data_IF_225438660356
#
_entry.id   IF_225438660356
#
_cell.length_a   1.000
_cell.length_b   1.000
_cell.length_c   1.000
_cell.angle_alpha   90.00
_cell.angle_beta   90.00
_cell.angle_gamma   90.00
#
_symmetry.space_group_name_H-M   'P 1'
#
loop_
_entity.id
_entity.type
_entity.pdbx_description
1 polymer ?
#
# COMPACT_ATOMS: atom_id res chain seq x y z
N UNK A 1 -12.27 44.83 -44.85
CA UNK A 1 -12.06 43.17 -44.40
C UNK A 1 -11.38 42.67 -43.01
N UNK A 2 -12.25 42.98 -41.98
CA UNK A 2 -13.31 41.73 -41.11
C UNK A 2 -12.37 40.61 -41.23
N UNK A 3 -12.49 40.11 -40.64
CA UNK A 3 -12.32 38.64 -39.91
C UNK A 3 -10.74 38.14 -38.96
N UNK A 4 -11.41 38.86 -37.34
CA UNK A 4 -11.73 37.25 -36.37
C UNK A 4 -10.50 36.96 -36.18
N UNK A 5 -10.34 35.97 -35.32
CA UNK A 5 -10.44 36.74 -33.77
C UNK A 5 -9.36 35.69 -32.74
N UNK A 6 -8.57 36.91 -31.91
CA UNK A 6 -7.63 36.08 -31.33
C UNK A 6 -8.51 35.81 -29.91
N UNK A 7 -8.46 34.55 -29.85
CA UNK A 7 -9.43 33.90 -28.16
C UNK A 7 -8.33 34.38 -27.52
N UNK A 8 -8.37 35.15 -26.44
CA UNK A 8 -8.23 35.76 -24.98
C UNK A 8 -9.01 34.40 -24.56
N UNK A 9 -8.53 33.88 -23.76
CA UNK A 9 -9.36 33.19 -22.48
C UNK A 9 -8.74 33.16 -21.32
N UNK A 10 -8.73 34.23 -20.33
CA UNK A 10 -8.75 34.45 -19.05
C UNK A 10 -10.28 34.18 -18.69
N UNK A 11 -10.15 33.00 -18.17
CA UNK A 11 -11.52 32.46 -17.14
C UNK A 11 -11.33 31.70 -16.07
N UNK A 12 -11.11 32.89 -14.59
CA UNK A 12 -11.25 31.70 -13.44
C UNK A 12 -11.89 31.15 -13.18
N UNK A 13 -11.62 30.01 -12.81
CA UNK A 13 -12.95 29.09 -12.33
C UNK A 13 -12.39 28.22 -11.23
N UNK A 14 -11.90 28.82 -10.23
CA UNK A 14 -12.36 28.24 -8.53
C UNK A 14 -13.61 27.61 -8.58
N UNK A 15 -13.50 26.45 -8.36
CA UNK A 15 -14.80 25.68 -7.74
C UNK A 15 -14.47 24.86 -6.62
N UNK A 16 -13.97 25.43 -5.86
CA UNK A 16 -14.07 24.75 -4.45
C UNK A 16 -15.41 24.12 -4.06
N UNK A 17 -16.02 22.99 -4.50
CA UNK A 17 -17.22 22.25 -3.68
C UNK A 17 -16.83 20.76 -3.06
N UNK A 18 -16.37 20.62 -1.74
CA UNK A 18 -16.65 21.04 -1.23
C UNK A 18 -18.09 20.31 -0.22
N UNK A 19 -17.57 19.11 -0.48
CA UNK A 19 -18.86 17.86 -0.39
C UNK A 19 -17.71 16.68 0.61
N UNK A 20 -16.96 16.80 1.13
CA UNK A 20 -16.79 15.67 2.16
C UNK A 20 -17.76 14.72 2.80
N UNK A 21 -18.52 13.98 1.75
CA UNK A 21 -19.35 12.96 2.64
C UNK A 21 -18.76 12.25 3.51
N UNK A 22 -18.43 12.92 4.91
CA UNK A 22 -18.67 12.05 5.92
C UNK A 22 -19.08 10.93 6.08
N UNK A 23 -18.97 9.98 5.42
CA UNK A 23 -19.52 8.28 5.55
C UNK A 23 -19.83 8.19 7.23
N UNK A 24 -20.57 8.73 8.11
CA UNK A 24 -20.83 8.22 9.58
C UNK A 24 -21.74 6.73 9.03
N UNK A 25 -20.67 5.76 9.01
CA UNK A 25 -21.89 4.45 9.07
C UNK A 25 -21.85 4.10 10.98
N UNK A 26 -22.92 5.20 11.72
CA UNK A 26 -23.28 4.67 12.26
C UNK A 26 -24.04 3.26 12.14
N UNK A 27 -23.29 2.07 12.64
CA UNK A 27 -23.95 0.73 13.18
C UNK A 27 -25.38 0.93 14.22
N UNK A 28 -26.52 0.98 13.48
CA UNK A 28 -27.82 0.33 14.85
C UNK A 28 -27.51 -1.21 14.46
N UNK A 29 -27.04 -1.50 15.93
CA UNK A 29 -26.36 -2.50 16.16
C UNK A 29 -26.46 -3.12 17.55
N UNK A 30 -27.73 -3.13 18.27
CA UNK A 30 -27.39 -3.02 19.59
C UNK A 30 -26.66 -4.70 19.81
N UNK A 31 -25.55 -4.74 20.59
CA UNK A 31 -24.70 -5.50 20.68
C UNK A 31 -24.79 -5.14 22.48
N UNK A 32 -24.96 -5.80 23.50
CA UNK A 32 -24.90 -5.27 24.95
C UNK A 32 -23.66 -4.80 25.27
N UNK A 33 -23.62 -3.24 25.62
CA UNK A 33 -22.74 -2.34 25.93
C UNK A 33 -22.73 -2.10 27.63
N UNK A 34 -22.81 -2.99 28.26
CA UNK A 34 -22.94 -2.32 29.73
C UNK A 34 -21.88 -3.03 30.42
N UNK A 35 -20.75 -3.66 30.23
CA UNK A 35 -19.20 -4.09 31.16
C UNK A 35 -18.64 -3.43 30.78
N UNK A 36 -18.25 -2.07 29.69
CA UNK A 36 -16.83 -1.68 29.53
C UNK A 36 -17.24 0.09 29.56
N UNK A 37 -18.47 0.47 30.36
CA UNK A 37 -18.63 1.71 30.45
C UNK A 37 -17.92 2.63 31.51
N UNK A 38 -17.33 2.17 32.69
CA UNK A 38 -16.64 2.79 33.49
C UNK A 38 -14.92 2.60 33.44
N UNK A 39 -14.60 3.83 33.52
CA UNK A 39 -12.76 4.28 33.47
C UNK A 39 -12.71 4.21 32.17
N UNK A 40 -12.63 5.27 31.29
CA UNK A 40 -11.49 5.69 30.85
C UNK A 40 -12.21 7.85 30.36
N UNK A 41 -12.18 8.52 31.08
CA UNK A 41 -12.87 9.92 30.66
C UNK A 41 -11.42 10.58 30.37
N UNK A 42 -10.30 10.29 29.11
CA UNK A 42 -8.90 10.48 28.50
C UNK A 42 -9.59 10.97 26.85
N UNK A 43 -9.77 12.46 27.03
CA UNK A 43 -9.14 13.00 25.54
C UNK A 43 -9.24 11.93 24.96
N UNK A 44 -9.82 12.04 23.32
CA UNK A 44 -9.26 11.23 22.08
C UNK A 44 -8.31 12.00 21.47
N UNK A 45 -7.04 11.82 21.73
CA UNK A 45 -5.68 12.14 21.24
C UNK A 45 -5.84 11.05 19.51
N UNK A 46 -5.50 12.27 18.58
CA UNK A 46 -5.74 11.60 17.25
C UNK A 46 -4.47 10.32 17.45
N UNK A 47 -4.59 9.00 16.69
CA UNK A 47 -4.36 7.96 16.89
C UNK A 47 -2.96 8.49 15.82
N UNK A 48 -1.68 8.15 16.13
CA UNK A 48 -0.46 8.26 15.43
C UNK A 48 -0.69 7.71 13.72
N UNK A 49 -1.27 6.50 13.46
CA UNK A 49 -1.22 6.09 12.15
C UNK A 49 -2.74 7.64 11.29
N UNK A 50 -3.14 8.17 11.61
CA UNK A 50 -3.70 9.39 10.95
C UNK A 50 -2.74 9.94 10.51
N UNK A 51 -1.69 10.69 10.90
CA UNK A 51 -0.59 11.41 10.25
C UNK A 51 0.14 10.49 8.50
N UNK A 52 -0.46 9.45 8.41
CA UNK A 52 -0.09 8.63 7.40
C UNK A 52 -0.46 8.21 6.24
N UNK A 53 -2.16 7.96 7.03
CA UNK A 53 -3.17 7.18 6.08
C UNK A 53 -3.73 8.07 4.79
N UNK A 54 -3.36 9.76 4.68
CA UNK A 54 -4.03 10.58 3.98
C UNK A 54 -2.49 10.41 2.68
N UNK A 55 -1.23 10.87 3.23
CA UNK A 55 -0.51 11.20 2.52
C UNK A 55 -0.34 9.65 1.51
N UNK A 56 -0.38 8.29 2.36
CA UNK A 56 -0.17 7.23 1.60
C UNK A 56 -1.16 6.60 0.74
N UNK A 57 -2.75 7.17 0.59
CA UNK A 57 -3.28 7.45 0.24
C UNK A 57 -3.05 8.06 -1.44
N UNK A 58 -2.91 8.97 -0.73
CA UNK A 58 -2.37 9.99 -2.32
C UNK A 58 -0.75 9.44 -3.24
N UNK A 59 -0.50 9.10 -2.25
CA UNK A 59 1.05 8.50 -3.06
C UNK A 59 0.57 6.56 -3.57
N UNK A 60 -0.05 6.12 -3.21
CA UNK A 60 -1.12 5.40 -3.94
C UNK A 60 -1.27 5.34 -4.89
N UNK A 61 -2.22 6.09 -5.23
CA UNK A 61 -3.33 6.90 -6.42
C UNK A 61 -1.77 7.62 -7.43
N UNK A 62 -0.96 8.34 -6.64
CA UNK A 62 0.15 8.72 -7.80
C UNK A 62 1.05 7.51 -8.36
N UNK A 63 1.58 6.99 -7.33
CA UNK A 63 1.82 5.84 -7.91
C UNK A 63 1.10 4.81 -8.84
N UNK A 64 0.33 4.51 -8.70
CA UNK A 64 -0.97 3.82 -9.57
C UNK A 64 -0.88 4.03 -10.85
N UNK A 65 -1.18 5.61 -11.02
CA UNK A 65 -1.14 6.73 -12.27
C UNK A 65 0.28 6.41 -13.29
N UNK A 66 1.32 6.70 -12.54
CA UNK A 66 3.10 6.39 -12.98
C UNK A 66 2.93 4.61 -13.70
N UNK A 67 2.48 3.76 -12.79
CA UNK A 67 2.50 2.12 -13.16
C UNK A 67 1.89 2.23 -14.74
N UNK A 68 0.51 2.59 -14.41
CA UNK A 68 -0.22 2.59 -15.86
C UNK A 68 0.23 2.96 -16.81
N UNK A 69 0.74 4.24 -16.71
CA UNK A 69 1.18 5.14 -17.96
C UNK A 69 2.11 4.48 -18.45
N UNK A 70 3.16 3.58 -17.40
CA UNK A 70 4.67 3.50 -18.21
C UNK A 70 3.65 1.64 -19.00
N UNK A 71 3.02 1.42 -18.29
CA UNK A 71 2.18 -0.35 -19.65
C UNK A 71 1.08 -0.25 -18.78
N UNK A 72 0.34 0.39 -20.35
CA UNK A 72 -1.52 -0.22 -20.04
C UNK A 72 -1.87 -1.42 -20.29
N UNK A 73 -1.00 -2.47 -20.48
CA UNK A 73 -1.55 -3.89 -21.09
C UNK A 73 -1.06 -4.95 -19.88
N UNK A 74 -0.38 -4.69 -19.13
CA UNK A 74 0.28 -5.42 -17.90
C UNK A 74 -0.85 -5.23 -16.20
N UNK A 75 -0.93 -6.45 -15.91
CA UNK A 75 -1.28 -6.11 -14.69
C UNK A 75 -0.39 -5.00 -13.63
N UNK A 76 -1.28 -4.75 -13.19
CA UNK A 76 -0.66 -3.79 -11.88
C UNK A 76 -0.90 -4.86 -10.71
N UNK A 77 0.28 -5.25 -9.84
CA UNK A 77 0.25 -5.21 -8.29
C UNK A 77 1.36 -4.75 -7.84
N UNK A 78 0.88 -4.15 -6.88
CA UNK A 78 2.20 -3.70 -5.66
C UNK A 78 1.54 -2.87 -4.30
N UNK A 79 1.97 -3.27 -3.61
CA UNK A 79 1.75 -2.22 -1.84
C UNK A 79 2.26 -1.06 -1.79
N UNK A 80 1.65 -0.12 -2.00
CA UNK A 80 1.90 1.57 -1.65
C UNK A 80 2.69 1.41 -0.05
N UNK A 81 1.51 0.62 0.85
CA UNK A 81 1.98 0.66 2.29
C UNK A 81 3.86 0.25 2.19
N UNK A 82 3.75 -0.77 2.04
CA UNK A 82 5.03 -1.28 2.30
C UNK A 82 6.08 -0.65 1.17
N UNK A 83 6.46 -0.21 0.06
CA UNK A 83 6.86 0.88 -0.59
C UNK A 83 7.31 2.12 0.44
N UNK A 84 6.29 3.01 0.74
CA UNK A 84 6.28 3.80 1.58
C UNK A 84 6.91 3.76 3.19
N UNK A 85 6.58 2.16 3.80
CA UNK A 85 7.31 2.48 4.90
C UNK A 85 8.72 2.17 4.59
N UNK A 86 9.39 1.61 3.56
CA UNK A 86 10.37 1.29 3.13
C UNK A 86 11.33 2.70 2.37
N UNK A 87 10.70 3.67 1.83
CA UNK A 87 11.22 4.50 2.18
C UNK A 87 11.04 5.65 3.28
N UNK A 88 10.13 5.91 3.64
CA UNK A 88 10.27 6.03 5.02
C UNK A 88 11.39 5.02 5.75
N UNK A 89 12.03 4.47 5.94
CA UNK A 89 12.55 3.84 6.84
C UNK A 89 14.50 4.05 6.66
N UNK A 90 14.58 4.38 4.78
CA UNK A 90 15.86 4.75 4.29
C UNK A 90 15.62 6.39 4.47
N UNK A 91 14.53 7.36 4.79
CA UNK A 91 14.55 8.70 5.48
C UNK A 91 15.27 8.76 6.86
N UNK A 92 15.31 7.82 7.21
CA UNK A 92 16.08 7.68 8.98
C UNK A 92 17.54 8.27 9.15
N UNK A 93 18.02 7.54 7.59
CA UNK A 93 19.32 8.21 6.90
C UNK A 93 19.97 9.41 6.13
N UNK A 94 18.36 9.81 5.69
CA UNK A 94 18.50 10.97 5.61
C UNK A 94 18.73 12.34 5.68
N UNK A 95 19.32 13.22 5.29
CA UNK A 95 19.75 14.80 5.87
C UNK A 95 19.16 15.58 4.46
N UNK A 96 18.89 16.81 5.16
CA UNK A 96 18.73 18.03 4.43
C UNK A 96 18.01 17.53 2.52
N UNK A 97 18.09 17.64 1.56
CA UNK A 97 17.47 17.86 0.76
C UNK A 97 16.98 16.52 0.62
N UNK A 98 18.11 15.35 0.76
CA UNK A 98 17.42 13.72 0.84
C UNK A 98 16.52 13.61 1.23
N UNK A 99 16.37 13.96 2.23
CA UNK A 99 15.38 13.65 3.52
C UNK A 99 13.88 14.44 3.13
N UNK A 100 13.78 15.25 2.42
CA UNK A 100 12.63 16.62 2.40
C UNK A 100 12.21 15.71 0.36
N UNK A 101 13.22 15.12 -0.17
CA UNK A 101 12.48 14.30 -1.68
C UNK A 101 11.57 12.99 -0.87
N UNK A 102 12.76 12.42 -0.51
CA UNK A 102 11.76 11.15 0.38
C UNK A 102 10.43 11.28 0.74
N UNK A 103 10.53 12.69 2.09
CA UNK A 103 9.28 12.10 2.54
C UNK A 103 8.11 13.33 2.01
N UNK A 104 8.71 14.43 0.74
CA UNK A 104 7.21 14.83 0.02
C UNK A 104 6.94 14.14 -1.08
N UNK A 105 7.95 12.92 -1.68
CA UNK A 105 7.90 12.24 -3.08
C UNK A 105 6.78 11.37 -2.02
N UNK A 106 6.22 10.99 -0.65
CA UNK A 106 5.45 9.65 -0.27
C UNK A 106 4.67 11.05 0.31
N UNK A 107 4.18 11.70 -0.41
CA UNK A 107 2.94 13.38 -0.08
C UNK A 107 2.89 13.45 1.25
N UNK A 108 3.71 13.65 2.30
CA UNK A 108 3.85 14.30 3.37
C UNK A 108 4.15 15.52 3.38
N UNK A 109 3.14 16.52 3.96
CA UNK A 109 3.29 17.85 4.13
C UNK A 109 4.48 17.90 5.08
N UNK A 110 5.66 18.42 5.11
CA UNK A 110 6.80 18.35 5.98
C UNK A 110 6.36 19.29 6.74
N UNK A 111 5.27 20.73 6.44
CA UNK A 111 5.04 22.06 7.34
C UNK A 111 3.90 21.42 8.30
N UNK A 112 2.83 20.57 8.11
CA UNK A 112 1.80 20.15 8.56
C UNK A 112 2.40 18.89 9.66
N UNK A 113 3.17 18.22 9.30
CA UNK A 113 3.29 17.20 9.84
C UNK A 113 4.76 16.61 10.29
N UNK A 114 5.06 16.64 11.55
CA UNK A 114 6.72 16.41 11.70
C UNK A 114 7.28 15.17 11.39
N UNK A 115 8.38 15.40 11.04
CA UNK A 115 9.47 14.05 10.85
C UNK A 115 9.05 12.47 11.90
N UNK A 116 8.85 12.89 12.91
CA UNK A 116 8.58 11.89 14.50
C UNK A 116 7.14 11.30 14.35
N UNK A 117 6.37 12.38 13.81
CA UNK A 117 4.79 12.15 13.76
C UNK A 117 4.99 10.68 12.35
N UNK A 118 5.59 11.34 11.58
CA UNK A 118 5.44 10.03 10.29
C UNK A 118 6.18 8.75 10.90
N UNK A 119 7.31 9.22 11.14
CA UNK A 119 7.63 7.54 11.86
C UNK A 119 6.97 7.05 12.89
N UNK A 120 6.26 7.59 14.09
CA UNK A 120 5.85 7.37 15.08
C UNK A 120 3.96 6.50 14.26
N UNK A 121 3.23 7.09 13.21
CA UNK A 121 2.47 6.35 12.41
C UNK A 121 2.90 4.93 11.82
N UNK A 122 4.12 5.33 10.86
CA UNK A 122 4.64 3.52 10.28
C UNK A 122 4.30 3.11 11.62
N UNK A 123 5.55 2.88 12.57
CA UNK A 123 5.59 2.17 13.92
C UNK A 123 3.98 1.56 14.23
N UNK A 124 2.79 2.61 14.75
CA UNK A 124 1.81 2.33 14.83
C UNK A 124 1.03 1.03 14.09
N UNK A 125 1.25 2.06 12.84
CA UNK A 125 0.41 0.70 11.50
C UNK A 125 1.38 -0.67 11.33
N UNK A 126 2.74 -0.42 11.70
CA UNK A 126 3.53 -2.03 11.68
C UNK A 126 3.10 -2.58 12.40
N UNK A 127 2.75 -2.15 13.81
CA UNK A 127 2.51 -3.22 15.22
C UNK A 127 1.11 -3.41 14.96
N UNK A 128 0.12 -3.00 14.56
CA UNK A 128 -1.13 -3.21 14.29
C UNK A 128 -0.84 -4.03 13.66
N UNK A 129 -0.17 -4.78 12.19
CA UNK A 129 -0.23 -4.87 11.11
C UNK A 129 0.26 -6.28 11.84
N UNK A 130 1.02 -6.71 11.74
CA UNK A 130 2.17 -7.15 13.04
C UNK A 130 1.27 -8.62 14.35
N UNK A 131 0.05 -7.58 14.22
CA UNK A 131 -0.70 -8.55 15.65
C UNK A 131 -1.05 -9.61 15.13
N UNK A 132 -1.04 -11.16 15.91
CA UNK A 132 -1.30 -12.88 15.09
C UNK A 132 -2.87 -12.18 14.63
N UNK A 133 -3.04 -13.29 13.92
CA UNK A 133 -4.58 -13.57 12.96
C UNK A 133 -4.66 -15.14 12.49
N UNK A 134 -5.38 -15.79 13.04
CA UNK A 134 -5.64 -17.02 12.25
C UNK A 134 -6.37 -16.92 11.19
N UNK A 135 -7.10 -15.68 10.61
CA UNK A 135 -7.86 -14.99 9.28
C UNK A 135 -6.55 -14.33 8.46
N UNK A 136 -5.86 -13.52 8.78
CA UNK A 136 -4.93 -13.17 8.42
C UNK A 136 -3.24 -13.37 8.47
N UNK A 137 -2.57 -14.08 7.34
CA UNK A 137 -1.13 -14.10 7.36
C UNK A 137 -0.86 -12.76 6.57
N UNK A 138 -0.28 -12.14 7.00
CA UNK A 138 -0.14 -10.55 6.54
C UNK A 138 2.07 -10.86 7.58
N UNK A 139 3.20 -10.77 6.09
CA UNK A 139 4.31 -10.75 6.60
C UNK A 139 4.72 -9.31 5.54
N UNK A 140 5.86 -8.32 6.32
CA UNK A 140 6.12 -7.17 6.22
C UNK A 140 7.67 -7.33 6.34
N UNK A 141 8.60 -7.45 5.62
CA UNK A 141 10.06 -7.38 5.78
C UNK A 141 10.42 -6.33 5.26
N UNK A 142 11.14 -5.50 5.69
CA UNK A 142 12.05 -4.35 5.45
C UNK A 142 13.88 -5.06 5.38
N UNK A 143 14.87 -4.83 5.10
CA UNK A 143 16.27 -4.88 5.38
C UNK A 143 16.81 -3.63 4.55
N UNK A 144 18.30 -3.16 5.04
CA UNK A 144 19.12 -2.93 4.50
C UNK A 144 20.18 -3.25 4.43
N UNK A 145 21.07 -3.71 3.44
CA UNK A 145 22.48 -4.41 3.30
C UNK A 145 23.45 -3.13 3.28
N UNK A 146 24.55 -2.77 3.82
CA UNK A 146 25.38 -1.79 3.56
C UNK A 146 26.51 -2.36 3.45
N UNK A 147 27.85 -2.23 2.49
CA UNK A 147 29.16 -2.29 2.23
C UNK A 147 29.67 -2.21 3.79
N UNK A 148 30.43 -3.62 4.34
CA UNK A 148 30.74 -3.90 5.61
C UNK A 148 32.42 -2.42 6.02
N UNK A 149 32.54 -1.71 4.66
CA UNK A 149 33.92 -0.94 4.77
C UNK A 149 32.62 0.70 4.98
N UNK A 150 31.72 0.38 5.05
CA UNK A 150 30.53 1.74 5.36
C UNK A 150 30.48 1.78 7.13
N UNK A 151 30.86 2.57 7.58
CA UNK A 151 30.30 2.13 9.06
C UNK A 151 29.00 2.95 9.91
N UNK A 152 28.04 2.25 10.06
CA UNK A 152 26.87 1.71 10.26
C UNK A 152 26.41 2.74 12.07
N UNK A 153 25.73 4.12 12.02
CA UNK A 153 25.39 4.83 13.14
C UNK A 153 24.83 3.87 14.22
N UNK A 154 25.30 4.37 15.34
CA UNK A 154 24.22 2.96 16.27
C UNK A 154 22.97 3.36 16.19
N UNK A 155 22.78 4.43 16.33
CA UNK A 155 21.74 5.14 16.24
C UNK A 155 20.55 4.53 15.08
N UNK A 156 21.32 4.92 13.96
CA UNK A 156 20.14 4.51 13.09
C UNK A 156 19.95 2.85 13.13
N UNK A 157 20.33 1.74 13.31
CA UNK A 157 20.45 0.80 13.62
C UNK A 157 19.28 0.62 14.85
N UNK A 158 19.22 1.44 16.78
CA UNK A 158 18.36 1.28 17.05
C UNK A 158 17.00 1.79 16.67
N UNK A 159 17.07 2.93 15.58
CA UNK A 159 15.76 3.55 15.17
C UNK A 159 14.92 2.88 13.86
N UNK A 160 16.18 2.09 13.07
CA UNK A 160 15.62 1.03 12.52
C UNK A 160 14.80 0.24 12.92
N UNK A 161 15.54 -0.82 14.03
CA UNK A 161 14.44 -1.64 14.90
C UNK A 161 13.50 -1.22 15.04
N UNK A 162 13.32 -0.60 16.22
CA UNK A 162 12.43 0.32 17.05
C UNK A 162 10.94 0.79 16.26
N UNK A 163 11.33 1.77 15.12
CA UNK A 163 10.40 2.32 14.95
C UNK A 163 10.17 1.39 13.52
N UNK A 164 11.03 0.31 12.80
CA UNK A 164 10.46 -0.08 11.34
C UNK A 164 9.87 -2.01 12.13
N UNK A 165 11.13 -2.52 13.19
CA UNK A 165 11.01 -3.67 13.58
C UNK A 165 12.35 -4.26 12.04
N UNK A 166 12.76 -3.27 11.44
CA UNK A 166 13.78 -3.64 10.14
C UNK A 166 15.40 -3.97 10.62
N UNK A 167 15.68 -4.71 10.27
CA UNK A 167 17.19 -5.13 10.17
C UNK A 167 18.45 -4.06 9.27
N UNK A 168 19.57 -3.41 9.64
CA UNK A 168 20.72 -3.33 8.63
C UNK A 168 21.95 -4.30 8.58
N UNK A 169 22.12 -5.02 8.09
CA UNK A 169 23.38 -5.71 7.66
C UNK A 169 24.49 -5.26 6.88
N UNK A 170 25.21 -5.98 7.72
CA UNK A 170 26.91 -5.20 7.15
C UNK A 170 27.11 -6.33 6.28
N UNK A 171 27.59 -6.19 4.88
CA UNK A 171 28.23 -7.32 4.11
C UNK A 171 29.06 -6.90 2.86
N UNK A 172 29.88 -7.69 2.79
CA UNK A 172 31.15 -7.56 1.66
C UNK A 172 29.89 -7.67 0.37
N UNK A 173 30.20 -6.38 -0.64
CA UNK A 173 29.89 -6.17 -2.15
C UNK A 173 30.90 -6.61 -2.64
N UNK A 174 32.29 -7.04 -2.34
CA UNK A 174 33.53 -7.84 -3.02
C UNK A 174 33.17 -9.06 -3.59
N UNK A 175 32.25 -9.90 -3.06
CA UNK A 175 31.88 -10.64 -3.09
C UNK A 175 30.26 -10.73 -3.37
N UNK A 176 30.05 -10.03 -4.77
CA UNK A 176 28.55 -10.04 -5.45
C UNK A 176 28.02 -11.34 -5.41
N UNK A 177 28.27 -12.51 -5.23
CA UNK A 177 27.54 -13.93 -5.24
C UNK A 177 27.24 -14.27 -3.88
N UNK A 178 28.04 -14.21 -2.89
CA UNK A 178 27.61 -13.97 -1.40
C UNK A 178 26.86 -13.27 -1.15
N UNK A 179 26.64 -11.77 -1.72
CA UNK A 179 26.24 -10.75 -1.02
C UNK A 179 24.49 -10.99 -1.40
N UNK A 180 24.39 -11.55 -2.83
CA UNK A 180 23.28 -11.79 -3.60
C UNK A 180 22.45 -12.95 -3.06
N UNK A 181 23.27 -14.13 -2.71
CA UNK A 181 22.77 -15.55 -1.89
C UNK A 181 22.11 -15.09 -0.62
N UNK A 182 22.72 -14.06 0.37
CA UNK A 182 22.43 -13.41 1.83
C UNK A 182 20.88 -12.77 1.46
N UNK A 183 20.81 -11.87 0.48
CA UNK A 183 19.71 -10.89 0.12
C UNK A 183 18.60 -11.60 -0.24
N UNK A 184 18.77 -12.65 -1.13
CA UNK A 184 17.51 -13.64 -1.33
C UNK A 184 17.53 -14.39 -0.36
N UNK A 185 17.66 -15.17 0.49
CA UNK A 185 17.60 -15.81 1.63
C UNK A 185 16.89 -14.99 2.58
N UNK A 186 17.69 -13.85 3.05
CA UNK A 186 16.49 -12.77 3.39
C UNK A 186 15.13 -12.78 3.22
N UNK A 187 14.73 -12.71 1.47
CA UNK A 187 13.29 -12.42 1.04
C UNK A 187 12.90 -13.64 1.17
N UNK A 188 13.43 -14.87 0.70
CA UNK A 188 12.99 -16.21 1.48
C UNK A 188 12.49 -16.44 2.12
N UNK A 189 13.28 -16.02 3.52
CA UNK A 189 12.45 -16.78 5.04
C UNK A 189 11.76 -15.40 5.55
N UNK A 190 11.79 -14.52 4.86
CA UNK A 190 10.20 -13.60 4.91
C UNK A 190 9.13 -13.66 4.45
N UNK A 191 9.14 -14.55 3.01
CA UNK A 191 8.17 -14.46 2.32
C UNK A 191 7.70 -15.72 2.65
N UNK A 192 8.25 -16.74 3.60
CA UNK A 192 7.80 -18.19 3.42
C UNK A 192 8.18 -19.33 2.14
N UNK A 193 9.41 -18.78 1.57
CA UNK A 193 9.66 -19.52 0.33
C UNK A 193 8.67 -18.66 -0.68
N UNK A 194 7.97 -17.55 -1.02
CA UNK A 194 6.91 -17.70 -2.07
C UNK A 194 7.74 -16.38 -3.06
N UNK A 195 9.00 -16.10 -2.24
CA UNK A 195 9.41 -14.96 -3.40
C UNK A 195 11.16 -15.78 -2.88
N UNK A 196 11.64 -16.44 -3.94
CA UNK A 196 13.26 -16.83 -4.08
C UNK A 196 13.97 -16.05 -4.65
N UNK A 197 13.83 -15.47 -5.99
CA UNK A 197 15.03 -14.91 -6.58
C UNK A 197 14.68 -13.87 -6.70
N UNK A 198 14.55 -12.72 -6.01
CA UNK A 198 14.14 -11.07 -5.90
C UNK A 198 15.03 -10.63 -7.02
N UNK A 199 16.11 -10.68 -6.87
CA UNK A 199 17.66 -10.34 -7.41
C UNK A 199 17.81 -11.34 -8.12
N UNK A 200 18.08 -10.90 -9.45
CA UNK A 200 19.37 -11.87 -10.17
C UNK A 200 20.92 -11.62 -10.44
N UNK A 201 21.05 -10.65 -10.28
CA UNK A 201 22.32 -9.97 -10.39
C UNK A 201 22.28 -9.07 -9.48
N UNK A 202 23.93 -8.31 -8.75
CA UNK A 202 23.98 -7.27 -8.39
C UNK A 202 25.32 -6.66 -9.38
N UNK A 203 25.16 -5.29 -9.03
CA UNK A 203 25.97 -4.98 -9.75
C UNK A 203 27.43 -3.98 -9.25
N UNK A 204 28.97 -4.14 -9.79
CA UNK A 204 29.71 -2.82 -9.04
C UNK A 204 29.55 -1.48 -9.63
N UNK A 205 29.64 -0.45 -9.04
CA UNK A 205 29.76 -0.61 -7.69
C UNK A 205 28.34 -0.64 -6.71
N UNK A 206 27.92 -1.38 -6.25
CA UNK A 206 27.07 -1.73 -5.22
C UNK A 206 27.36 -0.82 -3.72
N UNK A 207 27.31 -0.15 -3.11
CA UNK A 207 27.09 -0.05 -1.51
C UNK A 207 26.15 -0.20 -0.63
N UNK A 208 24.77 -0.66 -0.81
CA UNK A 208 24.00 -0.02 -0.41
C UNK A 208 22.60 -1.04 -1.04
N UNK A 209 21.94 -1.96 -0.78
CA UNK A 209 20.61 -2.39 -1.39
C UNK A 209 19.47 -2.39 0.36
N UNK A 210 18.27 -1.81 -0.39
CA UNK A 210 17.08 -1.89 0.14
C UNK A 210 16.36 -2.68 -0.21
N UNK A 211 15.71 -3.46 0.88
CA UNK A 211 15.01 -4.47 0.88
C UNK A 211 13.94 -4.87 1.67
N UNK A 212 12.48 -4.14 0.16
CA UNK A 212 11.05 -4.28 0.69
C UNK A 212 10.64 -5.54 0.14
N UNK A 213 9.56 -6.38 1.01
CA UNK A 213 8.82 -7.54 0.68
C UNK A 213 7.45 -7.93 1.42
N UNK A 214 6.43 -7.96 0.81
CA UNK A 214 5.27 -8.48 1.83
C UNK A 214 4.94 -9.20 1.26
N UNK A 215 4.22 -10.69 1.87
CA UNK A 215 3.66 -11.57 1.56
C UNK A 215 1.81 -11.27 2.61
N UNK A 216 0.92 -11.75 1.40
CA UNK A 216 -0.50 -11.10 2.16
C UNK A 216 -1.16 -12.71 1.92
N UNK A 217 -1.82 -13.61 2.66
CA UNK A 217 -2.69 -14.11 2.34
C UNK A 217 -3.79 -14.00 3.59
N UNK A 218 -4.72 -13.44 2.92
CA UNK A 218 -6.46 -13.71 3.83
C UNK A 218 -7.35 -14.81 3.28
N UNK A 219 -7.82 -15.48 4.46
CA UNK A 219 -8.86 -16.07 4.76
C UNK A 219 -9.65 -15.48 4.61
N UNK A 220 -11.07 -15.50 3.91
CA UNK A 220 -12.32 -14.77 3.34
C UNK A 220 -13.36 -16.14 3.95
N UNK A 221 -13.87 -16.21 4.94
CA UNK A 221 -15.02 -17.33 5.82
C UNK A 221 -16.09 -17.37 4.60
N UNK A 222 -16.40 -16.40 3.70
CA UNK A 222 -17.36 -16.70 3.00
C UNK A 222 -17.07 -17.19 1.99
N UNK A 223 -16.20 -17.80 1.11
CA UNK A 223 -15.45 -18.56 0.24
C UNK A 223 -15.45 -19.77 0.15
N UNK A 224 -15.65 -20.74 -0.99
CA UNK A 224 -15.85 -21.98 -1.56
C UNK A 224 -16.69 -22.66 -0.86
N UNK A 225 -17.82 -23.49 -1.82
CA UNK A 225 -18.40 -24.61 -1.76
C UNK A 225 -17.66 -25.60 -3.21
N UNK A 226 -17.26 -24.74 -4.28
CA UNK A 226 -17.04 -25.32 -5.74
C UNK A 226 -16.26 -24.03 -6.80
N UNK A 227 -15.21 -24.22 -7.28
CA UNK A 227 -15.05 -23.27 -8.16
C UNK A 227 -15.32 -23.86 -9.59
N UNK A 228 -15.78 -22.73 -10.56
CA UNK A 228 -16.49 -23.29 -11.92
C UNK A 228 -15.91 -22.13 -12.48
N UNK A 229 -15.21 -23.00 -14.03
CA UNK A 229 -14.64 -22.27 -15.19
C UNK A 229 -15.66 -20.96 -15.47
N UNK A 230 -15.43 -19.73 -15.66
CA UNK A 230 -16.28 -18.44 -15.90
C UNK A 230 -15.50 -18.01 -16.97
N UNK A 231 -15.80 -17.28 -18.14
CA UNK A 231 -15.41 -16.67 -19.21
C UNK A 231 -14.75 -15.52 -18.65
N UNK A 232 -13.29 -14.91 -18.64
CA UNK A 232 -12.99 -13.35 -18.36
C UNK A 232 -12.78 -12.74 -19.83
N UNK A 233 -13.66 -11.75 -20.19
CA UNK A 233 -13.17 -10.85 -21.39
C UNK A 233 -12.11 -10.13 -20.92
N UNK A 234 -11.12 -10.50 -21.64
CA UNK A 234 -9.63 -9.44 -22.09
C UNK A 234 -10.51 -8.04 -22.31
N UNK A 235 -9.12 -6.67 -22.25
CA UNK A 235 -9.52 -5.56 -22.52
C UNK A 235 -8.91 -5.44 -24.14
N UNK A 236 -8.69 -7.05 -24.35
CA UNK A 236 -8.76 -6.98 -25.75
C UNK A 236 -9.82 -7.72 -26.83
N UNK A 237 -10.93 -7.29 -27.47
CA UNK A 237 -12.23 -7.99 -27.30
C UNK A 237 -12.03 -9.36 -28.34
N UNK A 238 -10.93 -9.32 -28.49
CA UNK A 238 -11.19 -11.34 -29.24
C UNK A 238 -10.59 -12.27 -28.51
N UNK A 239 -9.85 -12.20 -27.47
CA UNK A 239 -9.40 -13.19 -26.49
C UNK A 239 -10.28 -13.58 -25.07
N UNK A 240 -11.02 -14.68 -25.44
CA UNK A 240 -11.50 -15.19 -24.01
C UNK A 240 -10.59 -16.19 -23.29
N UNK A 241 -10.55 -15.83 -22.14
CA UNK A 241 -9.36 -16.89 -21.30
C UNK A 241 -10.61 -17.72 -20.25
N UNK A 242 -10.18 -18.65 -19.93
CA UNK A 242 -10.88 -19.48 -18.95
C UNK A 242 -10.11 -19.05 -17.68
N UNK A 243 -10.81 -18.75 -16.51
CA UNK A 243 -10.40 -18.46 -15.14
C UNK A 243 -11.29 -18.94 -14.45
N UNK A 244 -10.64 -19.56 -13.09
CA UNK A 244 -11.56 -20.30 -12.18
C UNK A 244 -11.85 -18.87 -11.62
N UNK A 245 -13.74 -18.96 -10.94
CA UNK A 245 -14.20 -18.10 -10.63
C UNK A 245 -15.13 -18.98 -9.33
N UNK A 246 -14.79 -18.37 -8.29
CA UNK A 246 -15.48 -18.36 -6.91
C UNK A 246 -17.11 -17.64 -7.10
N UNK A 247 -17.78 -18.84 -7.38
CA UNK A 247 -19.51 -18.96 -6.92
C UNK A 247 -20.21 -17.46 -6.24
N UNK A 248 -21.04 -16.77 -6.32
CA UNK A 248 -21.64 -16.20 -5.52
C UNK A 248 -22.58 -16.78 -4.66
N UNK A 249 -21.77 -16.84 -3.16
CA UNK A 249 -22.65 -17.14 -1.88
C UNK A 249 -22.80 -15.68 -0.44
N UNK A 250 -24.62 -15.21 -0.74
CA UNK A 250 -24.91 -14.65 -0.13
C UNK A 250 -24.64 -13.00 -0.34
N UNK A 251 -25.53 -12.19 0.77
CA UNK A 251 -25.54 -10.98 -0.31
C UNK A 251 -23.91 -10.18 0.65
N UNK A 252 -23.92 -9.47 0.20
CA UNK A 252 -22.46 -8.14 -0.15
C UNK A 252 -22.96 -6.75 0.28
N UNK A 253 -22.19 -6.27 1.31
CA UNK A 253 -22.91 -4.94 1.14
C UNK A 253 -22.17 -4.13 0.59
N UNK A 254 -22.52 -3.67 -1.04
CA UNK A 254 -22.89 -2.64 -1.91
C UNK A 254 -22.89 -1.46 -2.15
N UNK A 255 -22.14 -0.38 -2.24
CA UNK A 255 -22.82 1.13 -2.58
C UNK A 255 -22.93 0.93 -3.77
N UNK A 256 -23.52 1.27 -4.48
CA UNK A 256 -23.83 1.71 -5.86
C UNK A 256 -23.11 3.40 -5.89
N UNK A 257 -21.94 3.83 -5.84
CA UNK A 257 -21.41 5.34 -6.09
C UNK A 257 -21.55 5.63 -7.02
N UNK A 258 -23.08 6.14 -7.60
CA UNK A 258 -22.77 6.97 -8.97
C UNK A 258 -22.15 8.23 -9.50
N UNK A 259 -21.20 8.64 -8.86
CA UNK A 259 -20.64 9.15 -9.26
C UNK A 259 -19.10 8.57 -9.60
N UNK A 260 -19.07 8.62 -10.87
CA UNK A 260 -18.22 8.14 -12.02
C UNK A 260 -18.29 6.18 -12.39
N UNK A 261 -20.17 6.34 -12.57
CA UNK A 261 -20.13 4.75 -13.11
C UNK A 261 -19.57 3.38 -12.82
N UNK A 262 -18.88 3.61 -11.42
CA UNK A 262 -18.35 2.11 -11.17
C UNK A 262 -19.32 1.13 -10.09
N UNK A 263 -19.18 0.23 -9.90
CA UNK A 263 -19.48 -0.64 -9.49
C UNK A 263 -18.39 -1.21 -8.04
N UNK A 264 -18.51 -0.99 -6.83
CA UNK A 264 -17.74 -1.23 -5.62
C UNK A 264 -17.87 -2.40 -4.45
N UNK A 265 -17.79 -3.14 -4.53
CA UNK A 265 -18.35 -4.12 -3.45
C UNK A 265 -17.19 -3.81 -2.57
N UNK A 266 -17.70 -3.92 -1.40
CA UNK A 266 -16.29 -4.27 0.15
C UNK A 266 -16.85 -6.01 0.13
N UNK A 267 -15.16 -6.35 0.12
CA UNK A 267 -15.09 -7.65 0.08
C UNK A 267 -14.78 -7.97 1.53
N UNK A 268 -14.91 -9.16 2.45
CA UNK A 268 -15.19 -9.60 4.02
C UNK A 268 -14.98 -8.25 5.06
N UNK A 269 -15.93 -7.77 5.27
CA UNK A 269 -16.43 -6.32 5.81
C UNK A 269 -15.89 -6.79 7.53
N UNK A 270 -15.24 -8.25 8.29
CA UNK A 270 -15.49 -8.32 9.69
C UNK A 270 -13.89 -8.35 10.57
N UNK A 271 -12.95 -7.67 9.35
CA UNK A 271 -11.57 -7.69 10.02
C UNK A 271 -10.59 -6.36 10.14
N UNK A 272 -9.37 -6.63 9.95
CA UNK A 272 -8.08 -5.37 10.40
C UNK A 272 -7.96 -5.11 8.38
N UNK A 273 -8.36 -6.04 7.62
CA UNK A 273 -8.40 -5.72 6.19
C UNK A 273 -9.50 -5.87 5.23
N UNK A 274 -10.05 -4.84 4.44
CA UNK A 274 -11.04 -4.70 3.70
C UNK A 274 -10.41 -4.62 2.04
N UNK A 275 -10.69 -5.82 1.25
CA UNK A 275 -10.75 -5.67 -0.40
C UNK A 275 -11.50 -5.00 -1.12
N UNK A 276 -11.47 -3.56 -1.45
CA UNK A 276 -12.45 -3.50 -2.78
C UNK A 276 -12.09 -3.74 -3.80
N UNK A 277 -12.91 -3.82 -4.92
CA UNK A 277 -13.14 -4.33 -6.26
C UNK A 277 -13.54 -3.09 -6.86
N UNK A 278 -13.51 -2.71 -7.91
CA UNK A 278 -13.57 -1.61 -8.73
C UNK A 278 -13.97 -1.85 -9.87
N UNK A 279 -15.31 -2.32 -10.72
CA UNK A 279 -15.42 -2.34 -12.31
C UNK A 279 -15.99 -1.13 -12.83
N UNK A 280 -15.11 -1.05 -14.06
CA UNK A 280 -15.78 0.15 -14.64
C UNK A 280 -16.82 0.00 -15.55
N UNK A 281 -18.06 1.03 -15.79
CA UNK A 281 -19.09 0.75 -16.73
C UNK A 281 -19.59 -0.14 -17.73
N UNK A 282 -18.10 0.40 -18.60
CA UNK A 282 -17.78 0.06 -19.90
C UNK A 282 -17.52 -1.70 -19.95
N UNK A 283 -17.05 -2.26 -18.75
CA UNK A 283 -16.67 -3.44 -19.07
C UNK A 283 -18.12 -4.75 -19.04
N UNK A 284 -19.28 -4.26 -18.58
CA UNK A 284 -20.24 -5.38 -18.90
C UNK A 284 -20.98 -5.36 -20.24
N UNK A 285 -20.29 -5.01 -21.38
CA UNK A 285 -20.63 -5.44 -22.67
C UNK A 285 -19.91 -6.33 -23.05
N UNK A 286 -19.64 -7.25 -22.79
CA UNK A 286 -19.38 -8.79 -23.88
C UNK A 286 -20.26 -8.87 -25.15
N UNK A 287 -19.79 -8.23 -26.43
CA UNK A 287 -20.57 -8.41 -27.36
C UNK A 287 -20.59 -9.82 -27.41
N UNK A 288 -21.49 -10.69 -27.53
CA UNK A 288 -21.25 -12.14 -27.92
C UNK A 288 -21.48 -12.33 -29.73
#
# INVERSE_FOLDING_TARGET
MRAEGRSLFLALGLLVAGLCSSVHCLSEGKLDLEDVARHDQHRRLPLPSHAVVSSNTDFAFSLYKQLVLKDRHSNVVFSPLSISMALAFLSLGARGTTLTELLEGLKFNLTETPEAEIHRGFQHILRVLNRPSNLLQLSVGNAMFLDEHLKLLDKFRNDAQELYASEAFSIDFQDLDAALRLINEYVKNKTQGKIVDLFKQLHKPTVLVLVNCIYFKGGCPVWIQKEAPVQFCNFRPTSVLPQPMCPQGKRYRGGCARLRGAWAPRLCPKHRVCLFRVFPSDSFYCRT
#
